data_IF_294214501414
#
_entry.id   IF_294214501414
#
_cell.length_a   1.000
_cell.length_b   1.000
_cell.length_c   1.000
_cell.angle_alpha   90.00
_cell.angle_beta   90.00
_cell.angle_gamma   90.00
#
_symmetry.space_group_name_H-M   'P 1'
#
loop_
_entity.id
_entity.type
_entity.pdbx_description
1 polymer ?
#
# COMPACT_ATOMS: atom_id res chain seq x y z
N UNK A 1 -22.53 6.18 -15.09
CA UNK A 1 -22.48 4.67 -15.13
C UNK A 1 -22.96 3.65 -14.10
N UNK A 2 -24.40 3.84 -13.83
CA UNK A 2 -25.06 3.43 -12.75
C UNK A 2 -24.19 2.23 -12.49
N UNK A 3 -23.29 1.82 -11.58
CA UNK A 3 -23.01 0.91 -10.77
C UNK A 3 -23.77 -0.73 -10.52
N UNK A 4 -24.42 -1.28 -11.80
CA UNK A 4 -25.33 -2.29 -11.92
C UNK A 4 -24.91 -3.34 -10.39
N UNK A 5 -26.13 -3.84 -10.10
CA UNK A 5 -25.96 -4.76 -8.86
C UNK A 5 -25.42 -6.54 -9.59
N UNK A 6 -25.68 -6.55 -11.07
CA UNK A 6 -24.43 -7.52 -11.62
C UNK A 6 -23.31 -7.19 -11.32
N UNK A 7 -22.64 -5.96 -11.20
CA UNK A 7 -21.28 -5.69 -11.12
C UNK A 7 -20.77 -6.05 -9.68
N UNK A 8 -21.77 -5.69 -8.93
CA UNK A 8 -21.60 -5.71 -7.52
C UNK A 8 -22.02 -7.34 -6.99
N UNK A 9 -22.76 -7.80 -7.51
CA UNK A 9 -22.93 -9.65 -7.82
C UNK A 9 -22.36 -10.42 -7.81
N UNK A 10 -21.17 -9.76 -9.12
CA UNK A 10 -19.96 -10.64 -9.75
C UNK A 10 -18.85 -10.28 -9.08
N UNK A 11 -18.61 -9.43 -8.14
CA UNK A 11 -17.49 -8.90 -7.48
C UNK A 11 -17.63 -9.63 -5.66
N UNK A 12 -19.01 -9.80 -5.18
CA UNK A 12 -18.96 -10.57 -4.17
C UNK A 12 -18.92 -11.80 -4.24
N UNK A 13 -18.98 -12.73 -5.66
CA UNK A 13 -18.59 -14.09 -5.72
C UNK A 13 -17.34 -13.96 -6.37
N UNK A 14 -16.42 -13.09 -6.58
CA UNK A 14 -15.41 -13.45 -7.09
C UNK A 14 -14.19 -13.01 -5.80
N UNK A 15 -15.08 -12.10 -4.68
CA UNK A 15 -14.46 -11.90 -3.49
C UNK A 15 -14.21 -13.63 -2.49
N UNK A 16 -15.91 -14.49 -2.77
CA UNK A 16 -15.24 -15.24 -1.94
C UNK A 16 -14.71 -16.29 -3.05
N UNK A 17 -14.85 -16.53 -3.91
CA UNK A 17 -13.43 -17.07 -4.97
C UNK A 17 -12.36 -17.06 -4.40
N UNK A 18 -11.08 -15.45 -4.01
CA UNK A 18 -10.13 -15.44 -3.70
C UNK A 18 -10.41 -15.56 -1.94
N UNK A 19 -11.53 -15.61 -1.07
CA UNK A 19 -11.12 -15.24 0.41
C UNK A 19 -11.29 -17.27 0.63
N UNK A 20 -11.79 -17.78 -0.50
CA UNK A 20 -11.49 -18.94 -0.37
C UNK A 20 -10.15 -20.29 0.21
N UNK A 21 -9.66 -20.80 0.97
CA UNK A 21 -8.78 -21.40 1.51
C UNK A 21 -8.00 -21.90 -0.02
N UNK A 22 -8.99 -22.97 -0.14
CA UNK A 22 -8.44 -24.11 -1.24
C UNK A 22 -8.79 -23.40 -2.41
N UNK A 23 -8.80 -22.37 -2.83
CA UNK A 23 -9.00 -21.60 -4.48
C UNK A 23 -7.62 -21.74 -4.60
N UNK A 24 -7.61 -22.39 -6.36
CA UNK A 24 -6.66 -22.71 -7.52
C UNK A 24 -6.69 -20.55 -7.81
N UNK A 25 -5.70 -20.06 -6.51
CA UNK A 25 -5.32 -18.81 -7.34
C UNK A 25 -4.46 -18.92 -8.77
N UNK A 26 -3.63 -19.51 -8.88
CA UNK A 26 -2.86 -19.74 -10.41
C UNK A 26 -3.87 -19.55 -11.52
N UNK A 27 -5.23 -20.25 -11.36
CA UNK A 27 -6.26 -20.40 -12.70
C UNK A 27 -6.58 -18.70 -12.63
N UNK A 28 -7.05 -18.05 -11.44
CA UNK A 28 -7.47 -16.88 -11.38
C UNK A 28 -6.50 -15.72 -11.65
N UNK A 29 -5.37 -16.02 -11.75
CA UNK A 29 -4.22 -15.18 -12.27
C UNK A 29 -4.50 -15.61 -13.69
N UNK A 30 -4.23 -16.55 -14.34
CA UNK A 30 -4.15 -16.95 -15.84
C UNK A 30 -5.72 -16.62 -16.50
N UNK A 31 -6.82 -16.59 -16.14
CA UNK A 31 -8.14 -15.62 -16.13
C UNK A 31 -7.83 -14.33 -16.46
N UNK A 32 -6.88 -13.34 -15.83
CA UNK A 32 -6.50 -11.99 -15.78
C UNK A 32 -6.90 -11.09 -14.77
N UNK A 33 -7.19 -11.90 -13.63
CA UNK A 33 -7.17 -11.70 -12.52
C UNK A 33 -6.80 -10.09 -12.07
N UNK A 34 -5.58 -10.18 -12.26
CA UNK A 34 -5.10 -8.59 -12.03
C UNK A 34 -5.51 -7.85 -12.26
N UNK A 35 -5.29 -7.87 -13.99
CA UNK A 35 -5.80 -6.76 -14.79
C UNK A 35 -7.15 -6.26 -14.39
N UNK A 36 -8.06 -7.22 -13.95
CA UNK A 36 -9.29 -6.64 -13.70
C UNK A 36 -9.94 -6.26 -12.48
N UNK A 37 -8.56 -6.62 -11.25
CA UNK A 37 -8.87 -5.95 -10.39
C UNK A 37 -8.41 -4.82 -10.31
N UNK A 38 -7.04 -4.10 -10.95
CA UNK A 38 -6.49 -3.04 -11.08
C UNK A 38 -7.49 -2.26 -11.53
N UNK A 39 -8.61 -2.40 -12.84
CA UNK A 39 -8.92 -2.10 -13.52
C UNK A 39 -10.34 -0.86 -12.94
N UNK A 40 -10.86 -2.20 -12.05
CA UNK A 40 -12.30 -1.83 -11.61
C UNK A 40 -11.82 -1.43 -9.94
N UNK A 41 -10.48 -1.05 -9.31
CA UNK A 41 -10.18 0.00 -8.66
C UNK A 41 -10.28 0.76 -8.80
N UNK A 42 -9.35 1.37 -9.72
CA UNK A 42 -9.49 2.69 -10.77
C UNK A 42 -10.60 3.37 -10.88
N UNK A 43 -10.90 2.63 -11.52
CA UNK A 43 -12.17 2.79 -12.27
C UNK A 43 -13.34 3.46 -10.66
N UNK A 44 -13.60 2.80 -9.67
CA UNK A 44 -14.25 2.50 -8.61
C UNK A 44 -14.15 3.87 -7.65
N UNK A 45 -12.27 4.13 -7.36
CA UNK A 45 -11.94 5.15 -7.03
C UNK A 45 -12.19 6.24 -7.49
N UNK A 46 -12.37 6.31 -8.62
CA UNK A 46 -12.77 7.97 -9.51
C UNK A 46 -14.09 8.27 -9.68
N UNK A 47 -14.89 7.32 -9.23
CA UNK A 47 -16.38 7.33 -8.52
C UNK A 47 -16.24 7.30 -7.35
N UNK A 48 -15.52 7.11 -6.26
CA UNK A 48 -15.73 7.60 -5.24
C UNK A 48 -15.48 8.89 -5.06
N UNK A 49 -14.16 9.43 -5.89
CA UNK A 49 -13.29 10.96 -5.85
C UNK A 49 -14.28 12.11 -6.65
N UNK A 50 -15.02 11.48 -7.55
CA UNK A 50 -16.06 12.49 -8.24
C UNK A 50 -17.56 12.70 -8.13
N UNK A 51 -18.04 12.03 -6.88
CA UNK A 51 -19.65 11.96 -6.71
C UNK A 51 -19.78 13.31 -5.36
N UNK A 52 -20.73 14.31 -6.28
CA UNK A 52 -21.71 14.96 -5.73
C UNK A 52 -22.61 14.92 -5.38
N UNK A 53 -23.33 13.34 -5.35
CA UNK A 53 -24.55 12.10 -4.86
C UNK A 53 -23.93 11.41 -4.16
N UNK A 54 -24.68 11.56 -2.42
CA UNK A 54 -24.38 10.72 -1.07
C UNK A 54 -24.95 9.47 -1.29
N UNK A 55 -25.94 9.23 -2.20
CA UNK A 55 -26.65 7.66 -2.19
C UNK A 55 -25.62 7.11 -3.04
N UNK A 56 -24.82 7.59 -4.11
CA UNK A 56 -24.27 6.92 -5.24
C UNK A 56 -22.84 6.57 -4.44
N UNK A 57 -22.42 7.29 -3.61
CA UNK A 57 -21.09 7.24 -2.85
C UNK A 57 -21.19 6.25 -1.79
N UNK A 58 -22.16 5.63 -1.20
CA UNK A 58 -22.19 4.86 -0.28
C UNK A 58 -22.01 3.18 -0.99
N UNK A 59 -23.21 3.58 -2.33
CA UNK A 59 -22.94 2.53 -3.02
C UNK A 59 -21.49 2.06 -3.37
N UNK A 60 -20.87 2.98 -4.12
CA UNK A 60 -19.23 2.97 -4.99
C UNK A 60 -18.23 2.25 -3.16
N UNK A 61 -18.71 2.94 -1.76
CA UNK A 61 -17.63 2.67 -1.37
C UNK A 61 -18.02 1.19 -1.21
N UNK A 62 -19.01 0.35 -0.68
CA UNK A 62 -19.35 -0.75 -0.73
C UNK A 62 -18.80 -1.98 -1.64
N UNK A 63 -18.80 -1.37 -2.81
CA UNK A 63 -17.78 -2.12 -4.00
C UNK A 63 -16.31 -2.04 -3.68
N UNK A 64 -16.12 -0.54 -3.38
CA UNK A 64 -14.33 -0.31 -3.34
C UNK A 64 -14.01 -1.37 -2.04
N UNK A 65 -14.85 -1.27 -1.39
CA UNK A 65 -14.56 -2.14 0.09
C UNK A 65 -14.44 -3.54 -0.65
N UNK A 66 -14.87 -4.10 -1.57
CA UNK A 66 -15.30 -5.50 -1.77
C UNK A 66 -13.96 -5.51 -2.83
N UNK A 67 -13.48 -4.78 -3.15
CA UNK A 67 -12.20 -5.33 -4.16
C UNK A 67 -10.99 -5.00 -3.65
N UNK A 68 -10.92 -3.87 -2.56
CA UNK A 68 -9.86 -3.42 -1.63
C UNK A 68 -9.65 -4.95 -0.44
N UNK A 69 -10.86 -5.65 -0.11
CA UNK A 69 -10.61 -7.02 0.17
C UNK A 69 -9.97 -8.31 -0.74
N UNK A 70 -10.51 -8.01 -2.01
CA UNK A 70 -9.63 -9.51 -3.07
C UNK A 70 -8.61 -8.91 -3.29
N UNK A 71 -8.10 -7.58 -3.29
CA UNK A 71 -6.49 -7.21 -3.72
C UNK A 71 -5.53 -7.61 -2.54
N UNK A 72 -6.44 -7.28 -1.44
CA UNK A 72 -5.68 -7.70 0.56
C UNK A 72 -5.33 -9.16 0.43
N UNK A 73 -6.55 -10.64 -0.21
CA UNK A 73 -6.48 -11.62 -0.18
C UNK A 73 -5.53 -12.31 -1.24
N UNK A 74 -5.10 -11.38 -2.16
CA UNK A 74 -4.20 -11.90 -3.44
C UNK A 74 -3.19 -11.28 -3.12
N UNK A 75 -3.04 -10.80 -2.32
CA UNK A 75 -1.13 -9.95 -1.49
C UNK A 75 -1.11 -10.67 -0.56
N UNK A 76 -1.76 -10.99 0.30
CA UNK A 76 -1.56 -12.10 1.42
C UNK A 76 -1.16 -13.55 0.92
N UNK A 77 -1.99 -13.79 -0.28
CA UNK A 77 -1.50 -15.17 -0.91
C UNK A 77 -0.15 -15.00 -1.58
N UNK A 78 -0.19 -13.66 -1.99
CA UNK A 78 1.64 -13.82 -2.69
C UNK A 78 2.82 -13.18 -1.45
N UNK A 79 2.34 -12.81 -0.44
CA UNK A 79 3.30 -12.61 0.43
C UNK A 79 3.90 -14.43 1.58
N UNK A 80 2.47 -14.83 1.20
CA UNK A 80 2.93 -16.32 2.07
C UNK A 80 4.11 -17.03 0.95
N UNK A 81 3.49 -16.78 -0.17
CA UNK A 81 4.55 -17.95 -0.81
C UNK A 81 5.90 -17.40 -1.29
N UNK A 82 6.11 -16.01 -1.63
CA UNK A 82 7.43 -15.12 -0.81
C UNK A 82 7.95 -15.77 0.19
N UNK A 83 7.25 -15.74 1.27
CA UNK A 83 7.61 -15.81 2.75
C UNK A 83 8.56 -17.06 2.83
N UNK A 84 7.56 -18.56 2.04
CA UNK A 84 7.59 -19.39 2.31
C UNK A 84 8.81 -19.80 1.52
N UNK A 85 9.51 -19.37 0.01
CA UNK A 85 10.12 -19.67 -0.69
C UNK A 85 11.72 -18.86 0.20
N UNK A 86 11.80 -17.99 0.23
CA UNK A 86 12.84 -16.79 1.17
C UNK A 86 13.24 -17.90 2.19
N UNK A 87 12.19 -18.48 3.05
CA UNK A 87 12.62 -19.94 4.70
C UNK A 87 12.90 -20.73 3.82
N UNK A 88 13.09 -21.18 2.72
CA UNK A 88 13.48 -22.69 2.14
C UNK A 88 14.68 -22.39 2.21
N UNK A 89 14.99 -21.22 1.39
CA UNK A 89 16.09 -20.91 0.65
C UNK A 89 17.01 -20.90 2.06
N UNK A 90 16.76 -19.99 3.14
CA UNK A 90 17.98 -19.78 4.14
C UNK A 90 18.05 -20.92 5.04
N UNK A 91 17.43 -21.78 4.80
CA UNK A 91 17.14 -23.37 5.20
C UNK A 91 17.87 -24.55 4.44
N UNK A 92 18.39 -23.85 3.14
CA UNK A 92 19.12 -25.05 2.13
C UNK A 92 18.19 -25.78 1.99
N UNK A 93 17.08 -25.61 1.83
CA UNK A 93 16.29 -27.01 1.37
C UNK A 93 15.58 -26.81 0.05
N UNK A 94 15.95 -26.19 -0.82
CA UNK A 94 15.74 -25.84 -2.27
C UNK A 94 14.42 -25.56 -2.15
N UNK A 95 13.60 -24.48 -1.72
CA UNK A 95 12.46 -24.23 -1.96
C UNK A 95 11.93 -23.64 -3.00
N UNK A 96 10.57 -23.34 -3.28
CA UNK A 96 10.40 -22.93 -4.82
C UNK A 96 10.35 -21.74 -5.16
N UNK A 97 11.14 -21.09 -5.30
CA UNK A 97 11.53 -19.79 -5.52
C UNK A 97 10.95 -19.55 -6.96
N UNK A 98 10.95 -20.72 -7.83
CA UNK A 98 10.26 -19.90 -9.35
C UNK A 98 9.01 -19.67 -9.28
N UNK A 99 8.48 -20.39 -8.03
CA UNK A 99 7.19 -20.05 -8.52
C UNK A 99 6.55 -18.64 -7.83
N UNK A 100 7.19 -18.26 -6.65
CA UNK A 100 7.30 -16.77 -5.64
C UNK A 100 7.40 -16.09 -6.85
N UNK A 101 9.29 -15.92 -8.00
CA UNK A 101 9.76 -15.31 -8.96
C UNK A 101 8.39 -15.00 -9.84
N UNK A 102 7.44 -16.14 -10.34
CA UNK A 102 6.33 -15.83 -11.30
C UNK A 102 5.77 -15.31 -10.61
N UNK A 103 4.93 -15.34 -9.82
CA UNK A 103 3.59 -14.46 -9.32
C UNK A 103 4.05 -13.68 -8.70
N UNK A 104 5.56 -12.89 -7.94
CA UNK A 104 5.58 -11.35 -7.93
C UNK A 104 5.65 -10.78 -9.53
N UNK A 105 6.17 -11.35 -10.40
CA UNK A 105 5.89 -10.65 -11.97
C UNK A 105 4.44 -10.82 -12.58
N UNK A 106 3.63 -11.63 -12.51
CA UNK A 106 1.90 -11.46 -12.35
C UNK A 106 1.60 -10.81 -12.17
N UNK A 107 1.80 -9.99 -11.01
CA UNK A 107 1.17 -9.31 -9.70
C UNK A 107 1.64 -7.95 -9.77
N UNK A 108 3.09 -7.61 -10.51
CA UNK A 108 3.54 -6.29 -10.98
C UNK A 108 3.12 -5.55 -11.02
N UNK A 109 2.02 -5.69 -12.06
CA UNK A 109 0.73 -4.54 -12.20
C UNK A 109 -0.27 -3.91 -11.28
N UNK A 110 0.17 -4.88 -10.28
CA UNK A 110 -0.67 -3.93 -8.65
C UNK A 110 0.01 -3.16 -8.00
N UNK A 111 1.29 -2.27 -8.39
CA UNK A 111 2.18 -1.65 -8.15
C UNK A 111 1.63 -0.04 -8.64
N UNK A 112 0.91 -0.22 -9.63
CA UNK A 112 0.14 1.29 -10.27
C UNK A 112 -0.75 1.43 -9.43
N UNK A 113 -1.29 0.59 -8.29
CA UNK A 113 -2.23 1.08 -7.52
C UNK A 113 -1.90 1.79 -6.12
N UNK A 114 -0.64 1.78 -5.53
CA UNK A 114 0.49 2.46 -4.95
C UNK A 114 -0.10 3.99 -4.07
N UNK A 115 0.13 4.77 -5.75
CA UNK A 115 -0.11 5.70 -5.43
C UNK A 115 -1.87 6.39 -5.07
N UNK A 116 -2.76 5.51 -5.79
CA UNK A 116 -4.21 5.87 -5.43
C UNK A 116 -4.42 4.90 -3.92
N UNK A 117 -3.38 4.25 -3.35
CA UNK A 117 -3.59 3.93 -2.29
C UNK A 117 -3.02 4.51 -1.04
N UNK A 118 -2.23 5.42 -1.44
CA UNK A 118 -1.52 7.01 -0.44
C UNK A 118 -2.35 7.64 -0.93
N UNK A 119 -3.14 8.02 -1.69
CA UNK A 119 -3.87 8.81 -1.86
C UNK A 119 -5.53 8.79 -0.84
N UNK A 120 -5.74 7.80 -0.95
CA UNK A 120 -6.63 7.05 0.14
C UNK A 120 -6.65 6.93 1.42
N UNK A 121 -5.29 7.35 1.86
CA UNK A 121 -4.62 7.58 3.71
C UNK A 121 -5.04 8.73 4.75
N UNK A 122 -5.41 9.82 3.70
CA UNK A 122 -6.52 11.07 4.35
C UNK A 122 -7.82 11.02 4.63
N UNK A 123 -8.26 9.98 4.11
CA UNK A 123 -10.00 10.13 3.76
C UNK A 123 -10.44 9.78 5.33
N UNK A 124 -11.53 10.32 5.22
CA UNK A 124 -12.65 9.97 6.66
C UNK A 124 -12.90 8.92 6.92
N UNK A 125 -13.54 7.49 5.66
CA UNK A 125 -14.06 6.62 6.05
C UNK A 125 -12.47 5.87 6.42
N UNK A 126 -13.08 5.43 7.78
CA UNK A 126 -11.99 4.29 8.40
C UNK A 126 -12.00 3.19 7.92
N UNK A 127 -13.24 2.25 7.23
CA UNK A 127 -12.57 1.42 6.95
C UNK A 127 -11.79 1.11 5.49
N UNK A 128 -12.14 2.18 4.44
CA UNK A 128 -11.60 2.24 3.72
C UNK A 128 -9.95 2.47 3.71
N UNK A 129 -9.48 3.22 4.85
CA UNK A 129 -8.15 3.74 5.44
C UNK A 129 -7.50 2.13 5.58
N UNK A 130 -8.27 1.54 6.52
CA UNK A 130 -7.71 0.47 7.25
C UNK A 130 -7.74 -0.84 6.44
N UNK A 131 -8.27 -0.62 5.14
CA UNK A 131 -8.37 -2.06 4.11
C UNK A 131 -6.89 -0.87 2.85
N UNK A 132 -7.38 0.32 2.59
CA UNK A 132 -5.87 0.53 2.08
C UNK A 132 -4.57 0.63 2.41
N UNK A 133 -4.31 0.89 4.02
CA UNK A 133 -2.90 1.16 4.57
C UNK A 133 -2.79 -0.49 4.47
N UNK A 134 -3.33 -1.61 5.11
CA UNK A 134 -3.13 -3.02 4.75
C UNK A 134 -2.56 -3.52 3.59
N UNK A 135 -3.30 -3.19 2.49
CA UNK A 135 -2.89 -3.25 1.05
C UNK A 135 -1.78 -2.52 0.51
N UNK A 136 -1.50 -1.20 0.69
CA UNK A 136 0.07 -0.42 0.75
C UNK A 136 0.79 -1.07 0.98
N UNK A 137 0.51 -1.38 2.53
CA UNK A 137 1.88 -2.05 3.69
C UNK A 137 2.02 -3.78 2.57
N UNK A 138 1.76 -4.54 2.05
CA UNK A 138 2.46 -5.18 1.61
C UNK A 138 2.59 -5.34 0.52
N UNK A 139 2.36 -4.49 -0.95
CA UNK A 139 2.31 -3.96 -2.11
C UNK A 139 3.95 -2.97 -1.97
N UNK A 140 4.18 -2.39 -0.85
CA UNK A 140 5.68 -1.71 -0.28
C UNK A 140 6.72 -2.72 -0.14
N UNK A 141 5.78 -3.85 0.62
CA UNK A 141 7.06 -5.41 1.28
C UNK A 141 7.44 -5.96 0.25
N UNK A 142 6.25 -6.18 -1.02
CA UNK A 142 6.85 -7.19 -2.04
C UNK A 142 7.92 -6.53 -2.99
N UNK A 143 6.97 -5.26 -3.34
CA UNK A 143 7.62 -4.84 -4.90
C UNK A 143 8.87 -3.48 -4.47
N UNK A 144 8.43 -3.16 -2.82
CA UNK A 144 9.68 -2.06 -2.38
C UNK A 144 9.43 -0.57 -2.91
N UNK A 145 10.32 0.11 -3.81
CA UNK A 145 10.38 1.56 -4.11
C UNK A 145 9.98 1.55 -5.80
N UNK A 146 9.36 0.04 -6.23
CA UNK A 146 9.41 -0.11 -7.92
C UNK A 146 8.54 0.86 -8.20
N UNK A 147 7.18 1.55 -7.69
CA UNK A 147 6.20 2.39 -8.11
C UNK A 147 7.02 3.67 -8.24
N UNK A 148 7.57 4.70 -9.06
CA UNK A 148 8.22 5.61 -9.47
C UNK A 148 7.41 7.21 -9.23
N UNK A 149 6.32 6.87 -9.05
CA UNK A 149 5.46 7.96 -8.29
C UNK A 149 5.01 8.15 -7.02
N UNK A 150 5.30 7.36 -6.49
CA UNK A 150 5.16 6.77 -4.79
C UNK A 150 5.60 7.77 -3.64
N UNK A 151 6.48 8.71 -4.37
CA UNK A 151 7.34 9.85 -3.78
C UNK A 151 6.96 11.35 -4.26
N UNK A 152 6.03 11.08 -5.50
CA UNK A 152 5.43 12.23 -5.82
C UNK A 152 5.51 13.37 -4.62
N UNK A 153 5.04 14.64 -5.12
CA UNK A 153 4.56 15.73 -4.30
C UNK A 153 3.25 15.27 -3.52
N UNK A 154 2.69 14.86 -4.39
CA UNK A 154 0.74 15.08 -4.16
C UNK A 154 0.77 13.66 -3.21
N UNK A 155 1.55 12.60 -3.35
CA UNK A 155 1.98 11.35 -2.73
C UNK A 155 2.24 11.55 -1.08
N UNK A 156 3.10 12.60 -0.99
CA UNK A 156 3.94 12.89 0.09
C UNK A 156 2.90 13.74 0.87
N UNK A 157 2.46 14.85 0.57
CA UNK A 157 1.33 15.65 0.89
C UNK A 157 0.47 14.45 1.76
N UNK A 158 -0.40 13.72 1.12
CA UNK A 158 -1.13 12.63 1.66
C UNK A 158 -0.36 11.70 2.26
N UNK A 159 0.66 11.62 2.79
CA UNK A 159 1.27 10.64 3.50
C UNK A 159 1.13 11.28 4.97
N UNK A 160 1.69 13.17 4.57
CA UNK A 160 1.89 13.98 5.61
C UNK A 160 0.36 14.40 6.38
N UNK A 161 -0.41 14.48 5.54
CA UNK A 161 -1.80 14.33 6.06
C UNK A 161 -2.59 13.58 6.89
N UNK A 162 -2.03 12.22 6.33
CA UNK A 162 -2.89 10.49 6.78
C UNK A 162 -1.88 10.98 8.34
N UNK A 163 -0.28 11.70 8.73
CA UNK A 163 0.32 10.92 10.07
C UNK A 163 -0.52 11.86 10.83
N UNK A 164 -1.25 13.20 10.44
CA UNK A 164 -1.42 14.31 11.20
C UNK A 164 -2.89 13.92 11.40
N UNK A 165 -3.60 13.16 10.61
CA UNK A 165 -5.32 12.74 11.30
C UNK A 165 -5.12 11.42 12.18
N UNK A 166 -4.23 10.28 11.84
CA UNK A 166 -3.99 8.80 12.52
C UNK A 166 -3.51 9.46 13.45
N UNK A 167 -3.53 9.46 14.57
CA UNK A 167 -3.03 9.68 16.20
C UNK A 167 -2.65 8.33 16.76
N UNK A 168 -3.31 7.12 16.51
CA UNK A 168 -2.85 5.94 16.95
C UNK A 168 -1.96 5.49 16.34
N UNK A 169 -1.41 4.90 17.65
CA UNK A 169 0.05 4.25 17.30
C UNK A 169 0.59 3.52 16.47
N UNK A 170 -0.54 2.53 16.40
CA UNK A 170 -0.29 1.24 15.33
C UNK A 170 -0.08 1.99 13.87
N UNK A 171 -1.05 2.97 14.04
CA UNK A 171 -1.39 3.40 12.44
C UNK A 171 -0.39 4.61 12.14
N UNK A 172 0.37 5.36 13.00
CA UNK A 172 1.47 6.09 12.40
C UNK A 172 2.69 4.95 12.37
N UNK A 173 3.01 3.72 13.17
CA UNK A 173 3.76 3.35 12.93
C UNK A 173 3.72 2.74 11.65
N UNK A 174 2.72 1.87 11.24
CA UNK A 174 2.37 1.51 9.65
C UNK A 174 2.76 2.50 9.06
N UNK A 175 2.74 3.49 9.02
CA UNK A 175 2.68 4.73 7.97
C UNK A 175 3.99 4.79 7.52
N UNK A 176 4.94 5.12 8.53
CA UNK A 176 5.95 5.43 9.00
C UNK A 176 7.01 4.08 8.65
N UNK A 177 6.71 2.67 8.26
CA UNK A 177 7.21 1.69 8.24
C UNK A 177 7.11 1.79 6.54
N UNK A 178 6.41 2.23 5.69
CA UNK A 178 5.89 2.05 4.23
C UNK A 178 6.63 3.30 4.23
N UNK A 179 6.25 4.72 4.44
CA UNK A 179 7.37 5.42 3.72
C UNK A 179 8.98 5.40 3.85
N UNK A 180 9.32 4.67 5.03
CA UNK A 180 10.67 4.38 5.39
C UNK A 180 11.19 3.22 4.29
N UNK A 181 10.51 1.93 3.89
CA UNK A 181 10.54 0.95 3.10
C UNK A 181 10.73 1.65 1.30
N UNK A 182 9.54 2.62 1.28
CA UNK A 182 10.10 3.47 -0.26
C UNK A 182 11.20 3.59 -0.40
N UNK A 183 11.87 4.55 0.55
CA UNK A 183 12.96 5.23 0.58
C UNK A 183 14.31 4.68 0.69
N UNK A 184 14.29 3.39 1.47
CA UNK A 184 15.06 2.37 1.50
C UNK A 184 15.75 1.58 0.27
N UNK A 185 14.51 1.00 -0.20
CA UNK A 185 14.49 0.55 -1.47
C UNK A 185 14.88 1.47 -3.11
N UNK A 186 14.75 2.32 -2.71
CA UNK A 186 15.11 3.43 -3.75
C UNK A 186 15.36 4.19 -3.64
N UNK A 187 16.45 4.79 -4.12
CA UNK A 187 17.22 6.31 -3.84
C UNK A 187 16.44 7.68 -4.47
N UNK A 188 15.70 7.34 -5.73
CA UNK A 188 15.39 8.21 -6.18
C UNK A 188 13.73 8.98 -5.37
N UNK A 189 13.50 7.65 -4.54
CA UNK A 189 12.27 8.27 -3.69
C UNK A 189 12.80 9.25 -2.27
N UNK A 190 14.23 8.49 -2.07
CA UNK A 190 14.98 9.73 -0.68
C UNK A 190 15.21 10.88 -1.49
N UNK A 191 15.82 11.61 -2.75
CA UNK A 191 16.14 12.49 -3.24
C UNK A 191 14.29 13.56 -3.40
N UNK A 192 13.26 12.68 -4.00
CA UNK A 192 12.47 13.43 -4.22
C UNK A 192 11.85 13.77 -2.79
N UNK A 193 11.89 12.97 -1.69
CA UNK A 193 11.67 13.41 0.04
C UNK A 193 12.71 14.78 0.19
N UNK A 194 13.92 14.30 -0.01
CA UNK A 194 14.45 16.16 0.45
C UNK A 194 14.55 16.90 -0.94
N UNK A 195 13.93 16.78 -1.56
CA UNK A 195 13.92 18.27 -2.76
C UNK A 195 12.45 18.98 -2.67
N UNK A 196 10.89 17.99 -2.40
CA UNK A 196 10.25 18.20 -2.94
C UNK A 196 9.21 17.70 -1.94
N UNK A 197 9.56 17.00 -0.74
CA UNK A 197 8.64 16.95 0.49
C UNK A 197 8.19 17.26 1.67
N UNK A 198 8.52 18.86 1.75
CA UNK A 198 8.60 20.00 3.00
C UNK A 198 7.59 19.32 4.01
N UNK A 199 6.36 19.20 3.42
CA UNK A 199 5.17 19.57 4.40
C UNK A 199 5.70 17.58 5.04
N UNK A 200 6.07 16.95 4.62
CA UNK A 200 6.06 14.96 4.86
C UNK A 200 7.50 15.68 5.87
N UNK A 201 8.80 16.03 5.49
CA UNK A 201 9.83 16.74 5.75
C UNK A 201 9.51 17.17 7.57
N UNK A 202 8.69 18.24 7.45
CA UNK A 202 8.38 18.67 8.70
C UNK A 202 7.41 17.99 9.35
N UNK A 203 6.40 17.10 8.76
CA UNK A 203 5.85 16.20 9.61
C UNK A 203 6.50 15.17 10.69
N UNK A 204 7.24 14.62 9.90
CA UNK A 204 8.51 13.70 10.58
C UNK A 204 8.82 14.57 11.88
N UNK A 205 9.82 15.73 11.01
CA UNK A 205 10.61 16.35 12.52
C UNK A 205 9.69 16.58 13.72
N UNK A 206 8.34 17.34 13.82
CA UNK A 206 7.76 17.16 14.24
C UNK A 206 7.56 15.72 15.12
N UNK A 207 7.27 14.68 14.70
CA UNK A 207 7.04 13.41 15.32
C UNK A 207 8.10 13.02 15.89
N UNK A 208 9.67 13.02 15.56
CA UNK A 208 10.67 12.99 16.41
C UNK A 208 10.64 13.78 17.16
N UNK A 209 10.33 14.61 17.67
CA UNK A 209 10.01 15.92 18.68
C UNK A 209 9.16 15.71 19.42
N UNK A 210 8.74 14.93 19.92
CA UNK A 210 7.35 14.79 20.04
C UNK A 210 7.07 13.35 21.14
N UNK A 211 8.32 13.16 22.09
CA UNK A 211 8.92 12.32 22.89
C UNK A 211 8.45 12.30 24.72
N UNK A 212 7.13 12.04 24.90
CA UNK A 212 6.34 12.02 26.00
C UNK A 212 6.42 10.82 26.93
N UNK A 213 6.07 9.90 25.84
CA UNK A 213 5.66 8.58 26.11
C UNK A 213 5.92 7.35 25.54
N UNK A 214 6.51 6.55 26.35
CA UNK A 214 6.99 5.31 25.77
C UNK A 214 6.46 4.96 24.19
N UNK A 215 5.53 4.90 24.02
CA UNK A 215 4.58 4.81 22.59
C UNK A 215 5.33 5.97 21.63
N UNK A 216 5.24 7.46 22.07
CA UNK A 216 5.89 8.07 20.85
C UNK A 216 7.06 7.54 20.79
N UNK A 217 8.27 7.45 21.80
CA UNK A 217 9.19 6.74 21.60
C UNK A 217 9.78 5.81 20.57
N UNK A 218 8.69 5.29 19.81
CA UNK A 218 9.00 4.48 18.82
C UNK A 218 8.68 5.12 17.66
N UNK A 219 7.68 5.85 17.57
CA UNK A 219 7.57 6.86 16.66
C UNK A 219 8.31 8.01 16.37
N UNK A 220 9.19 8.81 17.48
CA UNK A 220 10.25 9.34 17.12
C UNK A 220 11.21 8.68 16.87
N UNK A 221 11.72 7.76 17.11
CA UNK A 221 13.01 6.67 16.60
C UNK A 221 12.79 6.21 15.06
N UNK A 222 11.20 5.74 14.73
CA UNK A 222 10.91 5.59 12.80
C UNK A 222 11.34 6.71 12.37
N UNK A 223 10.64 8.17 12.60
CA UNK A 223 10.57 9.11 12.43
C UNK A 223 12.40 10.09 11.49
N UNK A 224 12.76 9.64 12.91
CA UNK A 224 14.49 10.27 13.10
C UNK A 224 15.11 9.87 12.33
N UNK A 225 14.66 7.84 12.31
CA UNK A 225 15.63 7.73 11.19
C UNK A 225 15.01 7.52 9.94
N UNK A 226 14.13 8.33 9.52
CA UNK A 226 14.04 8.56 8.06
C UNK A 226 14.43 9.61 7.83
N UNK A 227 14.44 10.36 8.49
CA UNK A 227 15.30 11.72 8.39
C UNK A 227 16.46 11.61 7.97
N UNK A 228 17.36 10.97 9.14
CA UNK A 228 18.98 10.40 9.06
C UNK A 228 19.11 9.74 7.25
N UNK A 229 18.24 9.06 7.21
CA UNK A 229 18.23 8.58 5.79
C UNK A 229 18.33 9.52 4.35
N UNK A 230 18.00 11.07 4.73
CA UNK A 230 17.44 11.62 3.31
C UNK A 230 19.01 12.46 3.46
N UNK A 231 19.25 12.98 4.91
CA UNK A 231 20.53 13.66 5.41
C UNK A 231 21.63 12.60 4.90
N UNK A 232 22.07 11.55 5.27
CA UNK A 232 23.36 10.91 5.06
C UNK A 232 23.56 10.85 3.26
N UNK A 233 22.67 11.03 2.44
CA UNK A 233 23.17 11.11 0.90
C UNK A 233 24.61 11.86 -0.05
N UNK A 234 24.65 13.01 1.31
CA UNK A 234 25.96 14.25 1.29
C UNK A 234 27.46 13.51 0.99
N UNK A 235 27.22 12.28 1.67
CA UNK A 235 28.72 11.79 1.72
C UNK A 235 29.19 10.42 0.50
N UNK A 236 28.38 11.17 -0.50
CA UNK A 236 28.96 9.52 -1.97
C UNK A 236 28.80 10.21 -2.80
N UNK A 237 29.22 11.85 -3.07
CA UNK A 237 29.38 12.26 -4.21
C UNK A 237 30.54 12.84 -3.80
N UNK A 238 32.22 12.01 -4.03
CA UNK A 238 33.18 12.70 -4.23
C UNK A 238 34.22 12.00 -5.21
#
# INVERSE_FOLDING_TARGET
MLLGNTIKNAVAVLNNLVSYKNANMLLLYEQGLVLHICNLITETAALCLDADDKTNIKTANTLFLSLLDILHHMLIYTANIVRLAIQAQKAGTGGDTQNAETLLLINKPLTDLISLLIQLLPGEDIEIYEKASQCLSLLVQLYGGDNMESMSPENMDSFAEALQLKTDVKDQKLLLRVIKRLITSNEKHSKSLKNDGDLLVCTLERLAQTASFQADLVIASLASEILKKIEHYEGSVN
#
